data_IF_354107354325
#
_entry.id   IF_354107354325
#
_cell.length_a   1.000
_cell.length_b   1.000
_cell.length_c   1.000
_cell.angle_alpha   90.00
_cell.angle_beta   90.00
_cell.angle_gamma   90.00
#
_symmetry.space_group_name_H-M   'P 1'
#
loop_
_entity.id
_entity.type
_entity.pdbx_description
1 polymer ?
#
# COMPACT_ATOMS: atom_id res chain seq x y z
N UNK A 1 35.56 7.06 42.39
CA UNK A 1 36.75 5.81 40.99
C UNK A 1 35.53 5.89 39.99
N UNK A 2 36.40 5.98 39.04
CA UNK A 2 35.55 6.06 37.32
C UNK A 2 35.56 4.46 37.01
N UNK A 3 34.55 3.86 36.75
CA UNK A 3 33.82 3.08 36.19
C UNK A 3 33.62 2.93 34.36
N UNK A 4 34.94 2.96 33.35
CA UNK A 4 34.44 2.72 31.92
C UNK A 4 34.20 1.90 31.71
N UNK A 5 33.13 1.18 30.85
CA UNK A 5 33.16 0.05 29.68
C UNK A 5 32.20 0.14 28.71
N UNK A 6 32.78 0.83 27.66
CA UNK A 6 31.72 0.71 26.35
C UNK A 6 32.54 -0.98 25.18
N UNK A 7 31.47 -1.75 25.46
CA UNK A 7 31.61 -2.89 24.51
C UNK A 7 31.41 -2.24 23.31
N UNK A 8 32.26 -2.21 22.10
CA UNK A 8 32.06 -2.63 20.72
C UNK A 8 31.92 -4.08 20.42
N UNK A 9 31.00 -3.89 19.80
CA UNK A 9 31.35 -5.42 18.73
C UNK A 9 30.85 -5.24 17.64
N UNK A 10 32.09 -5.62 16.93
CA UNK A 10 32.47 -5.77 15.66
C UNK A 10 31.74 -6.75 14.79
N UNK A 11 30.96 -6.39 13.43
CA UNK A 11 30.45 -7.98 12.82
C UNK A 11 31.37 -8.07 11.80
N UNK A 12 31.87 -9.02 11.37
CA UNK A 12 32.96 -9.58 10.09
C UNK A 12 32.24 -10.14 9.08
N UNK A 13 32.33 -9.86 7.86
CA UNK A 13 31.68 -10.05 7.14
C UNK A 13 32.74 -11.49 5.99
N UNK A 14 32.08 -12.51 6.34
CA UNK A 14 32.69 -13.62 5.81
C UNK A 14 32.65 -13.95 4.42
N UNK A 15 33.47 -13.74 3.46
CA UNK A 15 33.66 -13.43 1.99
C UNK A 15 33.51 -15.48 1.19
N UNK A 16 32.42 -15.76 0.77
CA UNK A 16 32.85 -17.09 -0.02
C UNK A 16 33.27 -16.95 -1.18
N UNK A 17 33.94 -17.32 -1.10
CA UNK A 17 34.86 -17.75 -2.44
C UNK A 17 34.62 -19.35 -3.03
N UNK A 18 33.40 -20.04 -3.45
CA UNK A 18 33.68 -21.01 -4.39
C UNK A 18 33.63 -20.99 -5.67
N UNK A 19 34.92 -21.50 -6.25
CA UNK A 19 34.85 -21.64 -7.27
C UNK A 19 34.81 -23.72 -7.10
N UNK A 20 33.95 -23.76 -7.60
CA UNK A 20 33.69 -24.94 -8.50
C UNK A 20 34.07 -25.54 -9.69
N UNK A 21 34.93 -26.87 -9.90
CA UNK A 21 35.84 -27.07 -10.91
C UNK A 21 35.07 -27.58 -11.86
N UNK A 22 35.76 -27.24 -13.56
CA UNK A 22 35.60 -28.02 -14.70
C UNK A 22 36.15 -29.17 -14.44
N UNK A 23 34.81 -30.14 -15.00
CA UNK A 23 35.56 -31.44 -15.03
C UNK A 23 34.64 -31.98 -16.90
N UNK A 24 35.48 -32.01 -17.84
CA UNK A 24 35.00 -32.82 -19.21
C UNK A 24 34.85 -33.89 -19.29
N UNK A 25 33.77 -34.60 -19.82
CA UNK A 25 33.66 -35.11 -19.61
C UNK A 25 32.54 -35.79 -20.95
N UNK A 26 33.29 -36.09 -21.95
CA UNK A 26 32.43 -36.33 -23.61
C UNK A 26 31.81 -37.36 -23.99
N UNK A 27 30.63 -37.84 -23.93
CA UNK A 27 29.85 -38.47 -24.39
C UNK A 27 28.59 -38.09 -25.13
N UNK A 28 28.18 -38.70 -26.23
CA UNK A 28 27.53 -38.29 -27.69
C UNK A 28 26.08 -38.17 -27.41
N UNK A 29 24.66 -37.07 -27.85
CA UNK A 29 23.76 -37.22 -27.81
C UNK A 29 23.30 -36.18 -28.96
N UNK A 30 22.82 -36.06 -29.94
CA UNK A 30 21.48 -35.58 -30.90
C UNK A 30 22.26 -34.15 -30.78
N UNK A 31 22.29 -33.16 -32.08
CA UNK A 31 21.76 -32.01 -32.82
C UNK A 31 20.43 -31.68 -32.57
N UNK A 32 20.36 -30.50 -32.06
CA UNK A 32 18.83 -30.08 -31.98
C UNK A 32 19.17 -29.00 -31.85
N UNK A 33 19.11 -27.97 -32.97
CA UNK A 33 19.45 -26.64 -33.04
C UNK A 33 18.97 -26.14 -31.37
N UNK A 34 20.09 -25.03 -31.64
CA UNK A 34 20.42 -24.03 -31.01
C UNK A 34 18.55 -23.03 -30.96
N UNK A 35 17.88 -23.50 -30.56
CA UNK A 35 16.76 -21.88 -30.60
C UNK A 35 16.71 -20.84 -30.19
N UNK A 36 17.31 -20.44 -31.42
CA UNK A 36 17.38 -18.39 -30.88
C UNK A 36 15.96 -18.33 -30.80
N UNK A 37 15.69 -18.12 -29.44
CA UNK A 37 14.42 -17.16 -28.99
C UNK A 37 15.28 -16.62 -27.81
N UNK A 38 16.17 -15.71 -28.64
CA UNK A 38 15.76 -13.83 -28.02
C UNK A 38 14.54 -13.55 -27.66
N UNK A 39 13.82 -13.97 -26.97
CA UNK A 39 12.74 -13.79 -26.79
C UNK A 39 12.99 -12.26 -26.34
N UNK A 40 13.35 -10.67 -26.56
CA UNK A 40 12.82 -10.01 -26.25
C UNK A 40 11.40 -9.37 -25.79
N UNK A 41 11.38 -9.98 -24.38
CA UNK A 41 9.96 -9.46 -23.93
C UNK A 41 10.28 -7.77 -24.51
N UNK A 42 9.18 -7.59 -25.10
CA UNK A 42 8.76 -5.86 -25.20
C UNK A 42 8.41 -5.54 -24.11
N UNK A 43 9.67 -4.65 -23.58
CA UNK A 43 9.43 -3.80 -22.80
C UNK A 43 9.04 -2.89 -23.18
N UNK A 44 7.51 -3.07 -23.14
CA UNK A 44 6.36 -2.12 -23.25
C UNK A 44 6.15 -1.22 -21.79
N UNK A 45 7.59 -0.45 -21.25
CA UNK A 45 7.20 -0.15 -19.99
C UNK A 45 6.29 1.27 -20.36
N UNK A 46 5.23 0.57 -19.94
CA UNK A 46 4.41 1.81 -19.57
C UNK A 46 5.28 2.62 -18.24
N UNK A 47 5.65 3.95 -18.64
CA UNK A 47 5.87 4.53 -17.69
C UNK A 47 4.39 4.79 -16.09
N UNK A 48 5.27 4.93 -15.36
CA UNK A 48 4.46 4.71 -13.94
C UNK A 48 4.38 6.32 -13.48
N UNK A 49 3.37 6.93 -13.08
CA UNK A 49 2.53 7.72 -11.93
C UNK A 49 2.92 7.57 -10.63
N UNK A 50 3.51 8.43 -9.89
CA UNK A 50 3.05 8.34 -8.56
C UNK A 50 2.35 9.12 -7.86
N UNK A 51 0.79 9.23 -7.62
CA UNK A 51 0.23 9.56 -7.14
C UNK A 51 0.25 9.64 -5.21
N UNK A 52 0.38 10.87 -4.64
CA UNK A 52 0.73 11.06 -3.53
C UNK A 52 -0.60 11.05 -2.42
N UNK A 53 -1.01 10.24 -1.20
CA UNK A 53 -1.98 10.04 -0.98
C UNK A 53 -1.54 10.37 0.64
N UNK A 54 -2.71 10.88 1.57
CA UNK A 54 -2.83 11.61 3.29
C UNK A 54 -3.94 10.44 3.83
N UNK A 55 -3.90 9.93 4.78
CA UNK A 55 -4.73 9.38 5.64
C UNK A 55 -5.15 9.83 7.09
N UNK A 56 -5.94 10.49 7.12
CA UNK A 56 -6.30 11.28 8.63
C UNK A 56 -7.53 9.70 9.11
N UNK A 57 -7.05 9.89 10.55
CA UNK A 57 -8.16 9.10 10.86
C UNK A 57 -8.49 9.60 12.26
N UNK A 58 -9.77 10.21 12.68
CA UNK A 58 -10.77 10.68 13.62
C UNK A 58 -10.24 11.93 14.06
N UNK A 59 -9.81 12.69 12.85
CA UNK A 59 -8.75 13.42 13.03
C UNK A 59 -7.41 13.99 13.02
N UNK A 60 -6.90 12.46 13.26
CA UNK A 60 -5.61 12.58 13.35
C UNK A 60 -4.75 12.10 12.19
N UNK A 61 -4.37 13.12 11.32
CA UNK A 61 -3.18 12.86 10.49
C UNK A 61 -1.89 12.51 10.96
N UNK A 62 -1.34 11.72 10.53
CA UNK A 62 -0.02 10.77 10.49
C UNK A 62 0.37 11.22 9.48
N UNK A 63 1.47 12.24 8.92
CA UNK A 63 1.95 12.39 8.03
C UNK A 63 2.79 10.81 7.45
N UNK A 64 2.18 10.11 6.96
CA UNK A 64 2.70 9.03 6.08
C UNK A 64 1.55 9.58 4.40
N UNK A 65 2.70 10.51 3.97
CA UNK A 65 2.91 11.14 2.83
C UNK A 65 3.36 9.78 1.65
N UNK A 66 2.45 8.68 1.36
CA UNK A 66 3.10 7.69 0.85
C UNK A 66 2.06 7.86 -0.77
N UNK A 67 2.83 7.00 -1.39
CA UNK A 67 2.32 7.11 -3.30
C UNK A 67 1.69 5.61 -3.49
N UNK A 68 0.42 6.12 -4.23
CA UNK A 68 0.27 5.34 -5.27
C UNK A 68 0.56 4.92 -6.37
N UNK A 69 0.86 3.57 -7.09
CA UNK A 69 1.79 4.01 -8.05
C UNK A 69 0.57 3.48 -9.31
N UNK A 70 0.56 3.91 -10.21
CA UNK A 70 -0.73 4.11 -11.56
C UNK A 70 0.44 3.33 -12.86
N UNK A 71 -0.40 2.75 -14.02
CA UNK A 71 0.30 3.44 -15.48
C UNK A 71 -0.15 4.20 -15.70
N UNK A 72 0.55 5.27 -16.51
CA UNK A 72 0.69 6.57 -17.06
C UNK A 72 -0.27 6.63 -17.85
N UNK A 73 -0.97 7.59 -18.09
CA UNK A 73 -2.17 7.19 -19.08
C UNK A 73 -3.11 6.96 -19.02
N UNK A 74 -3.05 5.81 -17.73
CA UNK A 74 -4.26 4.81 -17.86
C UNK A 74 -5.70 5.27 -17.44
N UNK A 75 -6.69 5.18 -18.07
CA UNK A 75 -8.08 5.11 -17.61
C UNK A 75 -7.90 4.25 -16.57
N UNK A 76 -8.93 4.85 -15.42
CA UNK A 76 -8.63 3.77 -13.99
C UNK A 76 -10.72 4.32 -13.34
N UNK A 77 -10.95 2.73 -13.37
CA UNK A 77 -12.55 3.05 -12.40
C UNK A 77 -12.60 3.55 -11.10
N UNK A 78 -13.58 4.40 -10.67
CA UNK A 78 -13.55 4.66 -9.19
C UNK A 78 -13.71 3.18 -8.24
N UNK A 79 -14.20 1.92 -8.84
CA UNK A 79 -13.92 1.20 -8.19
C UNK A 79 -12.86 0.56 -7.95
N UNK A 80 -11.91 0.49 -9.27
CA UNK A 80 -10.48 -0.31 -9.02
C UNK A 80 -9.78 1.22 -8.15
N UNK A 81 -9.90 2.49 -8.07
CA UNK A 81 -9.56 3.18 -7.45
C UNK A 81 -9.65 3.12 -5.90
N UNK A 82 -10.98 2.49 -5.42
CA UNK A 82 -11.52 2.54 -4.18
C UNK A 82 -10.79 1.09 -3.63
N UNK A 83 -10.64 0.21 -4.61
CA UNK A 83 -9.92 -0.99 -4.17
C UNK A 83 -8.79 -0.95 -3.55
N UNK A 84 -7.61 0.07 -4.07
CA UNK A 84 -6.26 0.60 -3.81
C UNK A 84 -6.18 1.48 -2.41
N UNK A 85 -7.54 2.33 -2.61
CA UNK A 85 -7.67 2.77 -1.36
C UNK A 85 -7.85 1.97 0.20
N UNK A 86 -9.04 1.47 -0.22
CA UNK A 86 -8.88 0.44 0.97
C UNK A 86 -7.78 -0.74 1.14
N UNK A 87 -6.97 -0.82 0.10
CA UNK A 87 -5.91 -1.67 0.66
C UNK A 87 -4.84 -1.27 1.36
N UNK A 88 -4.74 0.42 1.00
CA UNK A 88 -3.80 1.07 2.10
C UNK A 88 -4.12 1.20 3.43
N UNK A 89 -5.68 1.41 3.04
CA UNK A 89 -5.99 1.55 4.85
C UNK A 89 -6.12 0.44 5.79
N UNK A 90 -5.95 -0.65 5.34
CA UNK A 90 -5.88 -1.69 5.28
C UNK A 90 -4.49 -1.67 6.09
N UNK A 91 -3.71 -1.84 4.85
CA UNK A 91 -2.24 -1.95 5.13
C UNK A 91 -1.40 -1.16 6.34
N UNK A 92 -2.47 -0.02 5.86
CA UNK A 92 -1.41 0.99 6.99
C UNK A 92 -1.61 1.79 8.18
N UNK A 93 -3.25 0.89 8.78
CA UNK A 93 -4.27 1.36 9.70
C UNK A 93 -4.68 0.47 10.23
N UNK A 94 -4.58 -1.07 9.92
CA UNK A 94 -5.47 -1.89 10.09
C UNK A 94 -6.82 -1.51 9.82
N UNK A 95 -7.70 -0.55 9.16
CA UNK A 95 -8.96 -0.26 8.81
C UNK A 95 -9.64 -1.10 7.58
N UNK A 96 -10.16 -2.03 8.19
CA UNK A 96 -11.42 -3.45 7.06
C UNK A 96 -12.14 -2.85 6.29
N UNK A 97 -12.75 -3.32 5.63
CA UNK A 97 -14.14 -2.91 5.30
C UNK A 97 -15.41 -3.23 6.26
N UNK A 98 -15.26 -3.98 7.35
CA UNK A 98 -15.86 -4.08 8.38
C UNK A 98 -16.03 -2.87 8.95
N UNK A 99 -14.70 -2.17 9.19
CA UNK A 99 -14.58 -0.60 10.10
C UNK A 99 -15.31 0.31 9.22
N UNK A 100 -15.38 0.11 7.94
CA UNK A 100 -15.64 1.21 6.99
C UNK A 100 -17.00 0.90 7.45
N UNK A 101 -17.66 -0.22 6.93
CA UNK A 101 -19.26 -0.01 7.41
C UNK A 101 -19.41 0.74 8.60
N UNK A 102 -19.27 -0.01 9.71
CA UNK A 102 -18.80 0.50 10.81
C UNK A 102 -18.99 1.88 11.50
N UNK A 103 -17.88 2.58 10.57
CA UNK A 103 -17.66 3.99 10.89
C UNK A 103 -18.69 4.79 10.88
N UNK A 104 -18.46 6.01 11.43
CA UNK A 104 -19.22 7.55 11.39
C UNK A 104 -19.45 8.05 9.67
N UNK A 105 -17.77 7.96 9.61
CA UNK A 105 -17.75 8.85 7.80
C UNK A 105 -16.74 7.84 7.71
N UNK A 106 -16.51 7.41 6.39
CA UNK A 106 -15.35 6.90 5.64
C UNK A 106 -15.55 7.26 3.73
N UNK A 107 -14.31 8.45 3.65
CA UNK A 107 -14.67 9.20 2.62
C UNK A 107 -13.15 9.41 1.92
N UNK A 108 -13.08 8.95 0.34
CA UNK A 108 -11.48 9.89 -0.37
C UNK A 108 -11.71 10.90 -0.84
N UNK A 109 -11.09 11.81 -1.48
CA UNK A 109 -10.90 13.00 -1.90
C UNK A 109 -10.13 12.79 -3.07
N UNK A 110 -10.14 12.65 -4.27
CA UNK A 110 -9.58 12.80 -5.78
C UNK A 110 -9.19 14.35 -5.64
N UNK A 111 -8.04 14.92 -5.47
CA UNK A 111 -7.94 16.60 -6.37
C UNK A 111 -7.25 15.97 -7.55
N UNK A 112 -7.59 16.65 -8.41
CA UNK A 112 -7.30 17.03 -10.03
C UNK A 112 -6.04 17.78 -10.06
N UNK A 113 -5.55 17.94 -10.91
CA UNK A 113 -4.22 18.94 -11.25
C UNK A 113 -4.78 19.85 -12.07
N UNK A 114 -5.94 19.46 -12.59
CA UNK A 114 -7.07 20.85 -12.91
C UNK A 114 -7.51 21.45 -11.74
N UNK A 115 -7.35 21.54 -10.79
CA UNK A 115 -8.17 21.80 -9.60
C UNK A 115 -9.61 21.41 -8.63
N UNK A 116 -10.04 20.92 -9.81
CA UNK A 116 -11.72 20.14 -9.37
C UNK A 116 -11.02 19.09 -8.35
N UNK A 117 -12.22 18.65 -7.64
CA UNK A 117 -11.99 17.56 -6.61
C UNK A 117 -13.50 16.79 -6.76
N UNK A 118 -12.71 15.22 -6.91
CA UNK A 118 -13.96 14.43 -6.49
C UNK A 118 -13.95 13.60 -5.20
N UNK A 119 -15.36 13.63 -4.48
CA UNK A 119 -15.30 12.97 -3.10
C UNK A 119 -16.05 11.58 -3.42
N UNK A 120 -15.78 10.27 -2.53
CA UNK A 120 -16.21 9.55 -2.93
C UNK A 120 -16.58 8.99 -1.75
N UNK A 121 -17.52 8.02 -1.60
CA UNK A 121 -17.93 7.46 0.09
C UNK A 121 -17.85 6.21 -0.25
N UNK A 122 -16.99 5.46 0.52
CA UNK A 122 -16.65 4.27 1.07
C UNK A 122 -17.26 3.18 1.51
N UNK A 123 -18.52 3.61 1.84
CA UNK A 123 -19.97 2.97 2.75
C UNK A 123 -20.81 2.86 0.77
N UNK A 124 -21.01 3.48 0.42
CA UNK A 124 -21.98 3.71 -0.95
C UNK A 124 -22.21 2.40 -1.50
N UNK A 125 -21.21 1.60 -2.05
CA UNK A 125 -20.98 1.05 -2.94
C UNK A 125 -21.81 1.24 -4.50
N UNK A 126 -22.02 2.22 -4.73
CA UNK A 126 -22.56 2.71 -6.21
C UNK A 126 -21.12 3.20 -6.68
N UNK A 127 -20.66 2.79 -8.00
CA UNK A 127 -20.15 3.20 -8.46
C UNK A 127 -20.25 3.75 -10.09
N UNK A 128 -19.91 5.19 -10.47
CA UNK A 128 -20.44 5.70 -11.63
C UNK A 128 -19.43 5.04 -12.98
N UNK A 129 -19.96 4.87 -14.29
CA UNK A 129 -19.16 3.99 -15.39
C UNK A 129 -17.92 5.04 -15.40
N UNK A 130 -18.22 6.20 -15.23
CA UNK A 130 -17.03 7.19 -15.67
C UNK A 130 -15.48 6.42 -15.15
N UNK A 131 -14.83 6.86 -16.07
CA UNK A 131 -13.26 6.41 -16.08
C UNK A 131 -12.51 7.68 -15.55
N UNK A 132 -11.44 7.82 -15.15
CA UNK A 132 -10.38 8.77 -14.36
C UNK A 132 -9.19 8.56 -15.51
N UNK A 133 -8.26 9.58 -15.89
CA UNK A 133 -6.85 9.33 -16.05
C UNK A 133 -6.22 9.52 -14.99
N UNK A 134 -5.28 8.30 -14.76
CA UNK A 134 -4.42 7.99 -13.59
C UNK A 134 -3.50 9.33 -13.92
N UNK A 135 -3.01 9.95 -14.88
CA UNK A 135 -2.26 11.08 -15.04
C UNK A 135 -2.69 12.62 -14.38
N UNK A 136 -4.25 12.54 -14.72
CA UNK A 136 -4.54 13.55 -13.99
C UNK A 136 -5.07 14.09 -12.70
N UNK A 137 -4.73 12.67 -11.78
CA UNK A 137 -4.65 12.75 -10.53
C UNK A 137 -3.41 13.82 -9.92
N UNK A 138 -3.99 14.92 -8.74
CA UNK A 138 -3.01 15.27 -8.46
C UNK A 138 -2.57 14.51 -6.90
N UNK A 139 -3.24 14.39 -5.65
CA UNK A 139 -3.49 13.23 -4.76
C UNK A 139 -4.74 13.25 -4.11
N UNK A 140 -4.28 12.06 -3.26
CA UNK A 140 -5.68 11.68 -3.19
C UNK A 140 -5.62 11.31 -1.43
N UNK A 141 -7.32 12.12 -0.56
CA UNK A 141 -7.00 12.12 0.84
C UNK A 141 -7.98 11.56 0.98
N UNK A 142 -7.89 10.59 2.32
CA UNK A 142 -8.50 9.39 2.95
C UNK A 142 -9.11 9.84 4.35
N UNK A 143 -9.99 10.00 4.49
CA UNK A 143 -10.48 10.26 5.92
C UNK A 143 -11.42 9.38 6.66
N UNK A 144 -11.19 8.86 7.48
CA UNK A 144 -12.12 8.07 8.12
C UNK A 144 -12.30 8.05 9.49
N UNK A 145 -13.23 8.30 9.91
CA UNK A 145 -13.99 8.77 11.26
C UNK A 145 -14.42 7.36 12.07
N UNK A 146 -13.72 6.76 12.51
CA UNK A 146 -14.32 5.36 13.25
C UNK A 146 -15.07 5.85 14.49
N UNK A 147 -16.24 4.82 14.92
CA UNK A 147 -16.83 4.50 16.19
C UNK A 147 -15.46 4.46 17.17
N UNK A 148 -15.43 5.25 18.07
CA UNK A 148 -14.11 4.97 18.85
C UNK A 148 -14.48 3.74 19.74
N UNK A 149 -13.91 2.50 19.16
CA UNK A 149 -14.06 1.36 20.18
C UNK A 149 -13.44 1.33 21.35
N UNK A 150 -12.29 1.98 21.63
CA UNK A 150 -11.90 2.45 22.95
C UNK A 150 -12.84 3.47 23.51
N UNK A 151 -13.54 4.32 23.12
CA UNK A 151 -14.62 4.87 24.25
C UNK A 151 -15.97 4.05 24.61
N UNK A 152 -16.13 3.04 23.57
CA UNK A 152 -17.43 2.32 23.72
C UNK A 152 -17.23 1.17 24.77
N UNK A 153 -16.12 0.58 24.75
CA UNK A 153 -15.77 -0.59 25.33
C UNK A 153 -15.12 0.19 26.79
N UNK A 154 -14.56 0.98 26.93
CA UNK A 154 -14.84 1.97 27.99
C UNK A 154 -15.82 2.53 28.69
N UNK A 155 -16.64 3.31 28.09
CA UNK A 155 -18.21 3.61 28.58
C UNK A 155 -18.95 2.55 28.92
N UNK A 156 -18.91 0.89 28.01
CA UNK A 156 -19.69 0.03 28.60
C UNK A 156 -18.93 -0.67 30.26
N UNK A 157 -17.89 -0.66 29.85
CA UNK A 157 -17.13 -1.32 31.46
C UNK A 157 -17.48 -0.42 32.24
N UNK A 158 -16.99 0.66 32.30
CA UNK A 158 -17.95 1.77 33.54
C UNK A 158 -19.01 1.58 33.57
N UNK A 159 -20.29 1.64 32.62
CA UNK A 159 -21.14 1.99 32.80
C UNK A 159 -22.16 0.54 33.77
N UNK A 160 -21.21 -0.93 33.28
CA UNK A 160 -21.42 -1.80 34.76
C UNK A 160 -20.58 -1.92 35.78
N UNK A 161 -20.00 -1.47 36.04
CA UNK A 161 -19.51 -1.10 36.93
C UNK A 161 -20.43 0.11 38.13
N UNK A 162 -20.81 1.02 37.58
CA UNK A 162 -21.53 1.81 38.26
C UNK A 162 -22.75 1.33 38.40
N UNK A 163 -23.59 0.22 37.34
CA UNK A 163 -24.86 -0.44 38.19
C UNK A 163 -25.19 -1.20 38.86
N UNK A 164 -23.83 -1.52 39.43
CA UNK A 164 -23.25 -2.36 40.13
C UNK A 164 -22.90 -2.05 42.03
N UNK A 165 -23.27 -0.77 42.09
CA UNK A 165 -22.88 -0.50 43.00
C UNK A 165 -24.40 0.58 43.43
#
# INVERSE_FOLDING_TARGET
MKFKSLITTTLALGVLASTGANFNNNEASAAAKPLDKSSSSLHHGYSKVHVPYAITVNGTSQNILSNLTFNKNQNISYKDLEDKVKSVLESNRGITDVDLRLSKQAKYTVNFKNGTKKVIDLKSGIYTANLINSSDIKSININVDTKNISKIKLKETIKFHIQLI
#
